data_IF_854032706807
#
_entry.id   IF_854032706807
#
_cell.length_a   1.000
_cell.length_b   1.000
_cell.length_c   1.000
_cell.angle_alpha   90.00
_cell.angle_beta   90.00
_cell.angle_gamma   90.00
#
_symmetry.space_group_name_H-M   'P 1'
#
loop_
_entity.id
_entity.type
_entity.pdbx_description
1 polymer ?
#
# COMPACT_ATOMS: atom_id res chain seq x y z
N UNK A 1 0.21 -26.79 -17.52
CA UNK A 1 -0.58 -27.50 -16.40
C UNK A 1 -1.64 -28.29 -16.29
N UNK A 2 -2.85 -27.17 -16.40
CA UNK A 2 -3.96 -27.42 -15.81
C UNK A 2 -5.19 -28.20 -17.41
N UNK A 3 -4.22 -27.98 -18.22
CA UNK A 3 -4.94 -29.00 -20.09
C UNK A 3 -3.87 -30.37 -19.59
N UNK A 4 -2.89 -30.27 -19.34
CA UNK A 4 -2.26 -31.73 -18.85
C UNK A 4 -3.15 -32.49 -18.05
N UNK A 5 -3.52 -31.13 -16.85
CA UNK A 5 -4.21 -31.96 -15.53
C UNK A 5 -5.41 -32.44 -15.98
N UNK A 6 -6.12 -31.99 -16.78
CA UNK A 6 -7.52 -32.45 -17.18
C UNK A 6 -7.46 -33.30 -17.91
N UNK A 7 -6.31 -33.85 -18.85
CA UNK A 7 -6.26 -35.31 -20.13
C UNK A 7 -5.71 -36.08 -18.83
N UNK A 8 -5.19 -36.22 -17.83
CA UNK A 8 -5.52 -37.47 -16.61
C UNK A 8 -6.29 -37.28 -15.70
N UNK A 9 -7.21 -36.38 -15.91
CA UNK A 9 -8.90 -36.51 -14.96
C UNK A 9 -8.17 -36.05 -13.68
N UNK A 10 -7.01 -35.10 -13.71
CA UNK A 10 -6.55 -34.57 -12.02
C UNK A 10 -5.98 -35.66 -11.45
N UNK A 11 -5.35 -36.78 -11.90
CA UNK A 11 -4.36 -37.47 -11.21
C UNK A 11 -3.24 -38.16 -12.10
N UNK A 12 -2.26 -37.78 -11.44
CA UNK A 12 -0.51 -38.13 -11.69
C UNK A 12 -0.36 -39.58 -12.17
N UNK A 13 0.02 -40.12 -12.77
CA UNK A 13 1.05 -41.29 -13.00
C UNK A 13 0.82 -42.70 -11.53
N UNK A 14 1.35 -41.82 -10.70
CA UNK A 14 1.56 -42.75 -9.13
C UNK A 14 0.17 -42.39 -8.64
N UNK A 15 -0.94 -41.74 -9.32
CA UNK A 15 -2.49 -41.57 -8.47
C UNK A 15 -2.22 -41.04 -7.63
N UNK A 16 -1.56 -39.69 -7.61
CA UNK A 16 -2.05 -38.39 -6.44
C UNK A 16 -2.52 -37.45 -7.30
N UNK A 17 -3.30 -36.99 -6.34
CA UNK A 17 -4.69 -35.79 -6.76
C UNK A 17 -3.88 -34.86 -7.41
N UNK A 18 -3.93 -34.08 -8.90
CA UNK A 18 -3.64 -32.69 -9.55
C UNK A 18 -4.32 -31.80 -9.22
N UNK A 19 -4.47 -30.94 -8.47
CA UNK A 19 -5.46 -29.42 -8.10
C UNK A 19 -5.31 -28.96 -9.24
N UNK A 20 -6.26 -28.05 -9.74
CA UNK A 20 -6.40 -27.20 -10.74
C UNK A 20 -5.79 -25.60 -9.90
N UNK A 21 -4.62 -25.20 -10.99
CA UNK A 21 -3.50 -23.90 -10.91
C UNK A 21 -4.72 -23.06 -11.02
N UNK A 22 -5.38 -21.61 -10.62
CA UNK A 22 -5.39 -20.43 -10.78
C UNK A 22 -4.84 -19.73 -11.68
N UNK A 23 -4.95 -18.93 -12.86
CA UNK A 23 -4.24 -18.42 -13.33
C UNK A 23 -4.40 -16.99 -12.44
N UNK A 24 -3.07 -16.08 -11.83
CA UNK A 24 -2.90 -15.47 -10.94
C UNK A 24 -3.03 -14.03 -11.62
N UNK A 25 -3.65 -12.54 -11.36
CA UNK A 25 -3.18 -11.51 -11.89
C UNK A 25 -3.14 -10.78 -10.76
N UNK A 26 -2.30 -9.78 -10.42
CA UNK A 26 -1.63 -9.05 -9.88
C UNK A 26 -1.77 -7.53 -9.97
N UNK A 27 -2.36 -6.22 -9.52
CA UNK A 27 -2.68 -5.23 -9.77
C UNK A 27 -2.14 -4.24 -8.80
N UNK A 28 -1.39 -3.51 -9.15
CA UNK A 28 -0.80 -2.27 -8.26
C UNK A 28 -1.29 -0.97 -8.93
N UNK A 29 -2.72 -0.22 -8.51
CA UNK A 29 -3.03 0.84 -9.04
C UNK A 29 -2.09 2.44 -9.12
N UNK A 30 -1.39 2.15 -7.90
CA UNK A 30 0.35 2.98 -7.92
C UNK A 30 1.55 2.67 -7.70
N UNK A 31 2.29 2.45 -8.88
CA UNK A 31 3.53 2.10 -8.92
C UNK A 31 4.61 3.10 -8.14
N UNK A 32 4.10 4.69 -8.04
CA UNK A 32 5.02 5.18 -7.69
C UNK A 32 5.18 5.24 -6.06
N UNK A 33 4.16 4.82 -5.27
CA UNK A 33 3.84 4.98 -3.78
C UNK A 33 4.99 3.77 -3.50
N UNK A 34 4.98 2.83 -3.95
CA UNK A 34 5.92 1.25 -3.57
C UNK A 34 7.03 2.24 -3.97
N UNK A 35 7.62 2.42 -5.45
CA UNK A 35 8.99 3.27 -5.53
C UNK A 35 10.03 3.87 -4.46
N UNK A 36 8.89 5.16 -4.12
CA UNK A 36 8.72 5.77 -3.30
C UNK A 36 9.82 5.24 -1.66
N UNK A 37 8.75 3.82 -1.37
CA UNK A 37 9.01 3.43 -0.12
C UNK A 37 10.15 2.18 -0.37
N UNK A 38 10.40 1.59 -1.24
CA UNK A 38 11.56 0.91 -1.32
C UNK A 38 11.80 0.34 -2.90
N UNK A 39 12.45 0.95 -3.48
CA UNK A 39 12.66 1.65 -5.17
C UNK A 39 13.33 -0.08 -5.68
N UNK A 40 14.31 -0.55 -5.06
CA UNK A 40 15.37 -1.50 -5.43
C UNK A 40 14.10 -2.74 -4.95
N UNK A 41 13.57 -3.03 -3.76
CA UNK A 41 12.74 -4.45 -4.04
C UNK A 41 12.13 -4.74 -4.84
N UNK A 42 11.19 -3.66 -4.93
CA UNK A 42 9.77 -3.25 -5.52
C UNK A 42 10.53 -4.04 -7.26
N UNK A 43 11.28 -3.34 -7.87
CA UNK A 43 12.11 -3.50 -8.68
C UNK A 43 12.91 -4.82 -9.02
N UNK A 44 13.09 -5.41 -8.36
CA UNK A 44 13.64 -6.25 -8.12
C UNK A 44 12.43 -7.62 -8.37
N UNK A 45 11.66 -7.53 -7.09
CA UNK A 45 10.20 -7.79 -7.83
C UNK A 45 9.68 -8.17 -8.64
N UNK A 46 9.44 -6.76 -9.28
CA UNK A 46 8.60 -6.49 -10.72
C UNK A 46 9.39 -7.57 -12.16
N UNK A 47 10.61 -7.48 -12.21
CA UNK A 47 11.58 -8.03 -12.73
C UNK A 47 11.81 -9.86 -12.37
N UNK A 48 11.82 -10.29 -11.23
CA UNK A 48 11.61 -11.64 -11.11
C UNK A 48 10.31 -12.13 -12.27
N UNK A 49 9.26 -11.34 -11.47
CA UNK A 49 8.22 -11.65 -11.66
C UNK A 49 7.92 -11.79 -13.33
N UNK A 50 8.17 -10.58 -13.94
CA UNK A 50 7.64 -10.86 -15.11
C UNK A 50 8.65 -11.55 -15.70
N UNK A 51 10.16 -12.34 -15.96
CA UNK A 51 10.48 -12.89 -16.24
C UNK A 51 10.04 -14.14 -16.54
N UNK A 52 9.87 -15.18 -15.10
CA UNK A 52 9.40 -15.85 -14.80
C UNK A 52 7.74 -16.72 -14.48
N UNK A 53 7.06 -15.44 -14.49
CA UNK A 53 5.53 -15.40 -14.29
C UNK A 53 5.07 -16.04 -15.60
N UNK A 54 4.94 -15.97 -16.81
CA UNK A 54 4.44 -16.47 -18.29
C UNK A 54 3.95 -17.74 -17.80
N UNK A 55 4.97 -18.66 -17.62
CA UNK A 55 4.66 -20.07 -17.70
C UNK A 55 4.03 -20.62 -16.65
N UNK A 56 3.77 -20.02 -15.50
CA UNK A 56 3.15 -20.12 -14.08
C UNK A 56 2.12 -19.79 -13.82
N UNK A 57 1.68 -18.76 -15.05
CA UNK A 57 0.30 -18.64 -15.25
C UNK A 57 0.14 -17.15 -14.49
N UNK A 58 1.06 -16.38 -14.25
CA UNK A 58 1.02 -15.09 -13.17
C UNK A 58 1.35 -14.37 -13.84
N UNK A 59 0.31 -13.06 -14.21
CA UNK A 59 -0.03 -11.63 -14.90
C UNK A 59 0.06 -10.68 -13.53
N UNK A 60 1.11 -9.49 -14.50
CA UNK A 60 1.12 -8.29 -13.80
C UNK A 60 0.25 -7.13 -14.60
N UNK A 61 -0.38 -6.07 -13.90
CA UNK A 61 -1.19 -5.18 -14.40
C UNK A 61 -0.80 -3.97 -13.69
N UNK A 62 0.08 -2.95 -13.91
CA UNK A 62 0.68 -2.09 -13.63
C UNK A 62 0.13 -1.02 -13.72
N UNK A 63 -0.14 0.03 -12.31
CA UNK A 63 -0.29 1.72 -12.95
C UNK A 63 0.05 2.61 -12.41
N UNK A 64 0.23 3.82 -12.70
CA UNK A 64 0.65 5.30 -12.15
C UNK A 64 -0.02 6.40 -12.42
N UNK A 65 -0.09 7.10 -12.05
CA UNK A 65 -0.40 8.43 -12.36
C UNK A 65 1.34 9.55 -12.85
N UNK A 66 2.11 8.62 -11.99
CA UNK A 66 3.27 9.47 -11.83
C UNK A 66 4.31 8.99 -13.02
N UNK A 67 4.38 9.27 -14.93
CA UNK A 67 4.81 8.54 -15.60
C UNK A 67 6.64 9.17 -15.57
N UNK A 68 7.47 9.14 -14.72
CA UNK A 68 8.49 9.76 -14.33
C UNK A 68 9.58 8.67 -14.75
N UNK A 69 11.07 8.94 -15.00
CA UNK A 69 12.17 8.25 -14.86
C UNK A 69 12.48 7.16 -13.71
N UNK A 70 12.04 7.70 -12.86
CA UNK A 70 12.10 7.18 -11.36
C UNK A 70 11.40 6.12 -10.88
N UNK A 71 10.24 6.30 -11.69
CA UNK A 71 8.91 5.46 -11.43
C UNK A 71 8.99 4.32 -12.93
N UNK A 72 9.50 4.56 -14.08
CA UNK A 72 9.07 3.61 -14.61
C UNK A 72 10.54 3.55 -15.46
N UNK A 73 11.76 3.15 -14.64
CA UNK A 73 12.88 2.92 -14.77
C UNK A 73 13.19 1.60 -16.44
N UNK A 74 14.07 1.99 -16.84
CA UNK A 74 14.30 1.19 -18.20
C UNK A 74 14.66 -0.50 -17.46
N UNK A 75 14.62 -0.76 -16.24
CA UNK A 75 14.28 -2.14 -16.07
C UNK A 75 13.03 -2.66 -15.86
N UNK A 76 12.00 -2.29 -15.43
CA UNK A 76 10.37 -2.34 -15.61
C UNK A 76 10.47 -2.23 -16.79
N UNK A 77 10.74 -1.25 -18.24
CA UNK A 77 10.40 -0.81 -19.37
C UNK A 77 11.02 -2.41 -20.17
N UNK A 78 12.39 -2.57 -19.51
CA UNK A 78 12.72 -3.92 -20.27
C UNK A 78 11.74 -5.28 -19.96
N UNK A 79 11.27 -5.22 -18.71
CA UNK A 79 10.69 -6.75 -18.74
C UNK A 79 9.04 -6.66 -18.87
N UNK A 80 8.07 -5.37 -18.86
CA UNK A 80 7.01 -4.91 -19.27
C UNK A 80 7.16 -4.63 -20.46
N UNK A 81 6.70 -5.25 -21.46
CA UNK A 81 6.77 -4.81 -22.95
C UNK A 81 4.97 -4.12 -23.75
N UNK A 82 4.34 -4.69 -23.02
CA UNK A 82 3.29 -4.17 -23.29
C UNK A 82 2.59 -3.06 -22.82
N UNK A 83 2.50 -2.07 -23.01
CA UNK A 83 1.86 -0.96 -22.47
C UNK A 83 1.06 -0.19 -23.25
N UNK A 84 0.18 0.81 -22.23
CA UNK A 84 -1.33 1.58 -22.23
C UNK A 84 -0.23 3.07 -22.20
N UNK A 85 -0.58 3.59 -22.69
CA UNK A 85 -0.77 5.30 -21.93
C UNK A 85 -2.26 6.01 -22.28
N UNK A 86 -2.57 6.64 -21.37
CA UNK A 86 -3.77 7.47 -21.39
C UNK A 86 -2.95 8.73 -21.58
N UNK A 87 -4.01 10.09 -21.72
CA UNK A 87 -3.56 11.28 -21.98
C UNK A 87 -2.65 11.71 -20.94
N UNK A 88 -1.66 12.15 -21.53
CA UNK A 88 -0.21 12.71 -20.32
C UNK A 88 -0.05 14.07 -21.14
N UNK A 89 0.46 14.83 -19.50
CA UNK A 89 0.87 16.54 -19.82
C UNK A 89 2.14 17.02 -21.15
N UNK A 90 2.74 15.36 -21.02
CA UNK A 90 4.26 16.26 -21.82
C UNK A 90 4.26 15.14 -22.66
N UNK A 91 5.31 15.50 -23.98
CA UNK A 91 5.84 14.77 -24.86
C UNK A 91 6.97 13.35 -23.88
N UNK A 92 7.30 14.45 -22.88
CA UNK A 92 8.63 13.52 -22.03
C UNK A 92 7.83 12.30 -21.41
N UNK A 93 6.63 12.72 -20.92
CA UNK A 93 5.72 11.30 -20.61
C UNK A 93 5.09 10.52 -20.96
N UNK A 94 5.05 10.95 -22.39
CA UNK A 94 4.81 10.19 -23.05
C UNK A 94 5.61 8.64 -23.59
N UNK A 95 6.97 9.17 -23.74
CA UNK A 95 8.16 8.80 -24.19
C UNK A 95 8.80 7.67 -22.84
N UNK A 96 7.93 8.04 -21.56
CA UNK A 96 8.24 7.45 -20.36
C UNK A 96 7.69 6.45 -20.40
N UNK A 97 6.52 6.08 -20.90
CA UNK A 97 5.74 5.52 -20.78
C UNK A 97 5.72 4.40 -22.14
N UNK A 98 5.60 4.81 -23.02
CA UNK A 98 5.63 3.97 -24.25
C UNK A 98 6.78 4.13 -25.62
N UNK A 99 7.62 4.91 -24.73
CA UNK A 99 9.37 4.98 -25.62
C UNK A 99 8.57 5.93 -27.19
N UNK A 100 7.76 6.32 -27.56
CA UNK A 100 7.58 7.47 -28.13
C UNK A 100 6.21 8.55 -27.66
N UNK A 101 6.28 9.82 -28.58
CA UNK A 101 5.46 10.88 -28.13
C UNK A 101 4.01 10.24 -29.52
N UNK A 102 2.61 10.82 -28.50
CA UNK A 102 1.59 10.84 -29.05
C UNK A 102 0.58 10.72 -27.81
N UNK A 103 0.98 10.25 -26.81
CA UNK A 103 -0.10 10.32 -26.02
C UNK A 103 -0.35 11.72 -25.12
N UNK A 104 0.66 12.68 -25.28
CA UNK A 104 0.50 14.23 -24.91
C UNK A 104 -0.49 14.50 -25.75
N UNK A 105 -1.57 13.72 -27.09
CA UNK A 105 -2.11 14.60 -27.64
C UNK A 105 -3.44 14.14 -28.14
N UNK A 106 -3.77 12.57 -26.76
CA UNK A 106 -4.79 12.50 -26.19
C UNK A 106 -6.13 13.25 -25.85
N UNK A 107 -7.26 12.81 -26.08
CA UNK A 107 -8.56 14.11 -25.81
C UNK A 107 -8.79 13.63 -24.52
N UNK A 108 -8.05 12.87 -23.38
CA UNK A 108 -8.32 12.37 -22.24
C UNK A 108 -9.73 11.51 -22.49
N UNK A 109 -10.71 11.29 -21.22
CA UNK A 109 -11.72 10.53 -21.30
C UNK A 109 -12.00 8.75 -21.76
N UNK A 110 -10.71 8.39 -21.49
CA UNK A 110 -10.82 6.78 -22.05
C UNK A 110 -9.92 6.82 -23.21
N UNK A 111 -9.53 7.78 -24.13
CA UNK A 111 -8.70 8.05 -25.28
C UNK A 111 -6.79 7.27 -24.98
N UNK A 112 -7.16 6.53 -25.56
CA UNK A 112 -5.56 6.25 -25.37
C UNK A 112 -4.68 5.67 -26.64
N UNK A 113 -2.95 5.14 -26.35
CA UNK A 113 -2.80 4.31 -27.17
C UNK A 113 -2.25 3.06 -26.34
N UNK A 114 -2.57 1.96 -26.74
CA UNK A 114 -1.87 0.52 -27.18
C UNK A 114 -0.74 0.33 -27.87
N UNK A 115 -0.10 -0.11 -26.69
CA UNK A 115 1.25 -0.47 -27.71
C UNK A 115 1.71 -1.75 -27.41
N UNK A 116 1.17 -3.01 -27.67
CA UNK A 116 1.55 -4.34 -27.83
C UNK A 116 2.89 -4.80 -28.05
N UNK A 117 3.27 -5.87 -27.10
CA UNK A 117 4.57 -6.47 -27.41
C UNK A 117 5.04 -6.64 -28.87
N UNK A 118 6.14 -6.05 -29.39
CA UNK A 118 6.29 -6.42 -30.96
C UNK A 118 5.82 -5.77 -32.05
N UNK A 119 4.79 -4.84 -31.68
CA UNK A 119 4.30 -3.54 -32.55
C UNK A 119 5.61 -2.57 -32.71
N UNK A 120 5.46 -1.98 -34.12
CA UNK A 120 6.19 -0.82 -34.42
C UNK A 120 5.68 0.17 -33.80
N UNK A 121 4.62 0.59 -33.98
CA UNK A 121 3.84 1.71 -33.29
C UNK A 121 2.54 1.18 -32.61
N UNK A 122 2.59 2.26 -31.70
CA UNK A 122 1.45 2.06 -30.51
C UNK A 122 -0.06 2.44 -31.90
N UNK A 123 -1.68 1.68 -31.19
CA UNK A 123 -2.38 1.55 -31.80
C UNK A 123 -3.42 2.61 -30.45
N UNK A 124 -4.23 3.76 -31.59
CA UNK A 124 -5.14 4.38 -31.09
C UNK A 124 -5.52 3.43 -30.25
N UNK A 125 -6.83 3.61 -28.94
CA UNK A 125 -7.88 3.03 -29.01
C UNK A 125 -8.51 4.05 -27.73
N UNK A 126 -9.71 3.60 -28.06
CA UNK A 126 -11.01 4.29 -26.90
C UNK A 126 -11.46 3.39 -25.84
N UNK A 127 -11.19 3.51 -24.38
CA UNK A 127 -11.61 2.80 -23.63
C UNK A 127 -12.86 3.02 -23.18
N UNK A 128 -13.60 1.65 -22.95
CA UNK A 128 -15.10 1.57 -22.74
C UNK A 128 -14.92 2.61 -20.99
N UNK A 129 -16.23 3.46 -20.86
CA UNK A 129 -16.56 3.63 -20.20
C UNK A 129 -17.63 2.71 -18.98
N UNK A 130 -17.40 2.75 -17.99
CA UNK A 130 -17.94 2.16 -16.63
C UNK A 130 -18.35 2.78 -15.98
N UNK A 131 -19.53 3.32 -15.20
CA UNK A 131 -19.63 4.13 -13.94
C UNK A 131 -19.80 3.21 -12.91
N UNK A 132 -19.32 4.24 -11.59
CA UNK A 132 -19.33 3.33 -10.42
C UNK A 132 -20.12 2.58 -9.75
N UNK A 133 -21.49 3.16 -10.38
CA UNK A 133 -23.03 1.93 -9.98
C UNK A 133 -22.91 1.00 -11.21
N UNK A 134 -22.41 0.72 -12.51
CA UNK A 134 -22.26 -0.99 -13.38
C UNK A 134 -20.87 -1.40 -12.40
N UNK A 135 -20.00 -0.57 -11.80
CA UNK A 135 -18.95 -1.42 -11.10
C UNK A 135 -19.41 -2.02 -9.87
N UNK A 136 -20.07 -1.38 -8.87
CA UNK A 136 -20.76 -1.87 -7.37
C UNK A 136 -21.57 -2.87 -7.83
N UNK A 137 -22.34 -3.12 -9.28
CA UNK A 137 -23.93 -4.14 -9.27
C UNK A 137 -22.85 -5.07 -9.84
N UNK A 138 -22.01 -4.91 -10.45
CA UNK A 138 -20.90 -6.13 -10.54
C UNK A 138 -20.26 -6.74 -9.38
N UNK A 139 -19.45 -6.03 -8.60
CA UNK A 139 -19.03 -6.42 -7.22
C UNK A 139 -20.13 -6.96 -6.27
N UNK A 140 -21.25 -6.44 -6.03
CA UNK A 140 -22.48 -7.35 -5.66
C UNK A 140 -22.52 -8.38 -5.90
N UNK A 141 -22.93 -8.63 -7.04
CA UNK A 141 -23.27 -9.45 -8.00
C UNK A 141 -22.58 -10.78 -7.94
N UNK A 142 -21.04 -10.95 -7.63
CA UNK A 142 -19.72 -11.74 -7.42
C UNK A 142 -19.97 -11.63 -5.64
N UNK A 143 -20.50 -10.97 -5.08
CA UNK A 143 -20.52 -11.04 -3.39
C UNK A 143 -21.36 -12.09 -2.87
N UNK A 144 -22.61 -12.42 -4.23
CA UNK A 144 -23.52 -13.26 -3.80
C UNK A 144 -23.33 -14.54 -4.15
N UNK A 145 -22.44 -14.96 -5.20
CA UNK A 145 -22.02 -15.70 -6.01
C UNK A 145 -20.73 -16.35 -5.14
N UNK A 146 -20.39 -15.91 -4.65
CA UNK A 146 -18.81 -16.45 -4.12
C UNK A 146 -18.58 -15.97 -2.89
N UNK A 147 -17.92 -16.39 -1.84
CA UNK A 147 -17.04 -16.13 -0.57
C UNK A 147 -15.99 -15.84 -1.09
N UNK A 148 -15.34 -14.67 -0.57
CA UNK A 148 -13.85 -14.74 -0.97
C UNK A 148 -12.82 -15.39 0.05
N UNK A 149 -12.00 -16.48 -0.93
CA UNK A 149 -11.61 -17.20 -0.20
C UNK A 149 -9.88 -16.84 -0.05
N UNK A 150 -9.34 -16.11 1.06
CA UNK A 150 -8.14 -15.28 1.10
C UNK A 150 -7.20 -16.58 1.78
N UNK A 151 -6.06 -16.74 1.10
CA UNK A 151 -4.82 -17.53 1.38
C UNK A 151 -4.34 -16.73 2.86
N UNK A 152 -4.59 -18.07 4.22
CA UNK A 152 -4.08 -16.92 5.15
C UNK A 152 -2.85 -16.93 5.72
N UNK A 153 -2.08 -18.31 4.63
CA UNK A 153 -0.40 -17.72 4.51
C UNK A 153 0.01 -16.39 3.88
N UNK A 154 -0.09 -15.96 2.71
CA UNK A 154 -0.66 -14.54 2.04
C UNK A 154 -0.90 -13.48 3.17
N UNK A 155 -1.99 -13.75 3.94
CA UNK A 155 -2.39 -12.79 4.52
C UNK A 155 -1.49 -12.21 5.89
N UNK A 156 -0.90 -13.63 6.70
CA UNK A 156 0.59 -13.39 7.56
C UNK A 156 1.44 -13.04 7.10
N UNK A 157 1.95 -13.12 5.37
CA UNK A 157 3.16 -13.23 4.97
C UNK A 157 2.72 -11.36 5.16
N UNK A 158 1.99 -10.81 4.53
CA UNK A 158 1.49 -9.30 4.57
C UNK A 158 1.84 -8.67 5.65
N UNK A 159 1.74 -9.14 6.85
CA UNK A 159 1.61 -8.88 7.67
C UNK A 159 2.64 -9.01 8.61
N UNK A 160 3.52 -9.39 8.33
CA UNK A 160 5.01 -10.35 8.61
C UNK A 160 5.67 -9.24 8.24
N UNK A 161 5.53 -8.46 7.12
CA UNK A 161 6.35 -8.09 6.26
C UNK A 161 6.45 -6.21 6.60
N UNK A 162 4.91 -6.49 6.51
CA UNK A 162 4.71 -4.88 7.20
C UNK A 162 5.10 -4.44 8.85
N UNK A 163 5.05 -5.53 9.45
CA UNK A 163 6.26 -5.59 11.03
C UNK A 163 7.28 -5.51 10.47
N UNK A 164 8.51 -6.38 9.44
CA UNK A 164 9.36 -6.35 9.20
C UNK A 164 10.35 -4.89 8.93
N UNK A 165 9.70 -4.08 7.81
CA UNK A 165 10.12 -3.27 7.09
C UNK A 165 10.36 -1.80 8.04
N UNK A 166 9.55 -2.02 9.33
CA UNK A 166 9.30 -1.18 10.55
C UNK A 166 10.84 -1.84 11.66
N UNK A 167 11.48 -2.90 11.42
CA UNK A 167 12.94 -3.03 12.04
C UNK A 167 13.91 -2.74 11.16
N UNK A 168 14.07 -2.78 9.74
CA UNK A 168 15.17 -1.76 9.11
C UNK A 168 15.32 -0.45 8.90
N UNK A 169 14.17 0.20 9.30
CA UNK A 169 14.33 1.74 9.42
C UNK A 169 14.75 1.61 11.19
N UNK A 170 15.79 1.80 11.88
CA UNK A 170 15.89 2.26 13.01
C UNK A 170 16.18 3.82 12.69
N UNK A 171 15.08 4.86 12.74
CA UNK A 171 15.65 6.36 12.75
C UNK A 171 16.43 6.23 14.32
N UNK A 172 17.34 7.31 14.22
CA UNK A 172 17.48 7.87 15.01
C UNK A 172 16.70 8.24 16.28
N UNK A 173 17.15 8.48 17.34
CA UNK A 173 16.12 9.18 18.12
C UNK A 173 16.06 10.41 18.23
N UNK A 174 15.00 11.15 17.09
CA UNK A 174 14.42 12.14 16.98
C UNK A 174 13.10 12.52 17.64
N UNK A 175 12.96 13.41 18.56
CA UNK A 175 11.80 13.33 19.34
C UNK A 175 10.56 13.90 19.21
N UNK A 176 10.01 14.04 17.55
CA UNK A 176 8.55 14.33 16.91
C UNK A 176 7.78 13.48 17.07
N UNK A 177 6.75 13.62 17.76
CA UNK A 177 5.61 13.27 18.21
C UNK A 177 4.81 14.19 16.45
N UNK A 178 4.06 12.90 16.17
CA UNK A 178 2.93 13.30 14.63
C UNK A 178 2.38 14.58 15.26
N UNK A 179 2.62 15.56 14.09
CA UNK A 179 1.40 16.63 14.54
C UNK A 179 -0.35 16.87 14.72
N UNK A 180 -0.24 15.32 14.17
CA UNK A 180 -2.13 15.28 14.23
C UNK A 180 -2.25 14.36 15.28
N UNK A 181 -1.06 13.65 16.41
CA UNK A 181 -1.30 13.38 17.42
C UNK A 181 -2.15 12.93 18.25
N UNK A 182 -2.63 15.00 19.08
CA UNK A 182 -3.50 15.15 20.01
C UNK A 182 -4.32 15.24 19.62
N UNK A 183 -5.27 15.49 18.37
CA UNK A 183 -6.07 15.55 17.39
C UNK A 183 -6.52 13.86 17.04
N UNK A 184 -5.90 12.74 17.05
CA UNK A 184 -5.79 11.79 16.75
C UNK A 184 -6.52 11.38 18.39
N UNK A 185 -5.75 11.24 19.40
CA UNK A 185 -6.26 10.94 20.40
C UNK A 185 -7.46 11.55 21.29
N UNK A 186 -7.60 12.82 20.60
CA UNK A 186 -9.27 13.27 21.32
C UNK A 186 -10.00 12.28 20.44
N UNK A 187 -10.53 12.31 19.04
CA UNK A 187 -10.61 11.36 18.37
C UNK A 187 -11.23 10.31 18.78
N UNK A 188 -10.56 9.31 19.55
CA UNK A 188 -10.09 7.98 19.66
C UNK A 188 -11.00 8.04 21.08
N UNK A 189 -10.74 9.13 22.15
CA UNK A 189 -11.00 9.10 23.65
C UNK A 189 -12.29 9.15 23.46
N UNK A 190 -13.17 10.13 22.84
CA UNK A 190 -14.28 10.70 22.07
C UNK A 190 -15.52 9.38 21.55
N UNK A 191 -14.33 8.60 21.09
CA UNK A 191 -14.87 7.44 20.23
C UNK A 191 -15.24 5.74 21.22
N UNK A 192 -14.28 6.13 22.13
CA UNK A 192 -14.07 4.89 23.31
C UNK A 192 -13.30 3.88 22.45
N UNK A 193 -13.17 3.75 21.18
CA UNK A 193 -12.52 2.73 20.43
C UNK A 193 -11.54 3.65 19.66
N UNK A 194 -10.56 2.61 19.29
CA UNK A 194 -9.23 3.22 18.45
C UNK A 194 -8.87 1.76 17.03
N UNK A 195 -9.51 2.62 15.98
CA UNK A 195 -8.85 1.73 15.22
C UNK A 195 -8.14 2.39 13.75
N UNK A 196 -7.49 1.88 12.57
CA UNK A 196 -7.14 2.96 12.20
C UNK A 196 -8.22 3.55 10.63
N UNK A 197 -9.11 2.50 10.76
CA UNK A 197 -10.44 2.91 9.52
C UNK A 197 -11.32 4.21 10.70
N UNK A 198 -10.91 4.34 11.94
CA UNK A 198 -11.62 5.26 12.39
C UNK A 198 -10.70 6.57 12.32
N UNK A 199 -9.66 6.42 12.37
CA UNK A 199 -8.58 8.06 12.25
C UNK A 199 -8.82 7.90 10.70
N UNK A 200 -8.67 7.47 9.75
CA UNK A 200 -8.76 7.55 8.32
C UNK A 200 -10.21 8.51 7.75
N UNK A 201 -11.16 8.19 8.73
CA UNK A 201 -12.50 8.86 8.12
C UNK A 201 -12.28 9.83 8.95
N UNK A 202 -12.08 10.46 10.40
CA UNK A 202 -12.42 11.61 11.26
C UNK A 202 -11.37 12.53 10.62
N UNK A 203 -10.08 12.03 10.79
CA UNK A 203 -9.25 12.85 10.10
C UNK A 203 -7.92 13.33 9.14
N UNK A 204 -9.07 12.54 7.90
CA UNK A 204 -8.86 12.66 6.42
C UNK A 204 -7.37 11.74 6.21
N UNK A 205 -6.96 11.00 7.13
CA UNK A 205 -5.46 10.26 6.95
C UNK A 205 -5.16 9.16 6.20
N UNK A 206 -4.22 9.04 5.25
CA UNK A 206 -3.82 7.79 4.83
C UNK A 206 -3.55 6.64 5.62
N UNK A 207 -4.00 5.59 5.42
CA UNK A 207 -3.84 3.98 5.95
C UNK A 207 -2.20 4.12 6.67
N UNK A 208 -1.24 4.12 6.03
CA UNK A 208 -0.30 4.33 6.69
C UNK A 208 -0.14 5.34 7.64
N UNK A 209 -0.35 6.48 7.30
CA UNK A 209 -0.23 7.81 8.83
C UNK A 209 -1.18 7.29 9.43
N UNK A 210 -2.37 6.60 9.32
CA UNK A 210 -3.34 6.43 10.08
C UNK A 210 -2.79 5.52 11.25
N UNK A 211 -2.45 4.50 10.73
CA UNK A 211 -1.31 3.14 11.19
C UNK A 211 -0.41 3.58 12.35
N UNK A 212 0.43 4.27 12.01
CA UNK A 212 1.66 5.04 12.90
C UNK A 212 0.66 5.98 13.97
N UNK A 213 -0.13 7.08 13.62
CA UNK A 213 -0.50 7.16 14.56
C UNK A 213 -1.52 6.48 15.92
N UNK A 214 -1.70 5.21 15.38
CA UNK A 214 -2.64 4.24 15.90
C UNK A 214 -1.24 3.50 17.15
N UNK A 215 -0.32 3.15 16.46
CA UNK A 215 1.05 2.79 16.93
C UNK A 215 1.61 3.52 18.14
N UNK A 216 1.80 4.50 18.13
CA UNK A 216 2.41 5.85 18.66
C UNK A 216 1.22 5.94 19.86
N UNK A 217 0.09 5.75 19.77
CA UNK A 217 -0.82 5.82 21.21
C UNK A 217 -1.03 4.20 21.66
N UNK A 218 -0.83 3.06 21.40
CA UNK A 218 -0.48 2.31 21.75
C UNK A 218 1.20 2.38 22.63
N UNK A 219 2.35 2.70 22.20
CA UNK A 219 3.70 2.91 22.96
C UNK A 219 3.28 4.11 24.00
N UNK A 220 2.81 5.31 23.51
CA UNK A 220 2.38 6.22 24.65
C UNK A 220 1.27 5.84 25.78
N UNK A 221 0.86 4.63 25.75
CA UNK A 221 -0.37 3.55 26.96
C UNK A 221 -1.59 4.51 26.83
N UNK A 222 -2.21 5.12 25.51
CA UNK A 222 -3.34 5.68 25.06
C UNK A 222 -4.25 4.78 25.18
N UNK A 223 -3.90 3.73 24.34
CA UNK A 223 -4.77 2.79 23.68
C UNK A 223 -4.00 0.98 24.10
N UNK A 224 -4.65 0.17 24.25
CA UNK A 224 -4.47 -1.26 24.91
C UNK A 224 -3.58 -1.87 23.38
N UNK A 225 -2.62 -3.03 23.68
CA UNK A 225 -2.42 -3.75 22.91
C UNK A 225 -3.58 -4.53 21.21
N UNK A 226 -3.16 -4.70 20.22
CA UNK A 226 -3.87 -5.39 19.04
C UNK A 226 -4.23 -6.50 19.85
N UNK A 227 -5.88 -6.67 19.32
CA UNK A 227 -6.80 -7.75 19.43
C UNK A 227 -7.07 -8.19 18.28
N UNK A 228 -6.13 -8.55 17.37
CA UNK A 228 -6.19 -8.97 15.95
C UNK A 228 -7.11 -7.87 15.06
N UNK A 229 -8.11 -8.40 14.52
CA UNK A 229 -9.83 -7.61 13.88
C UNK A 229 -10.31 -6.42 14.49
N UNK A 230 -10.39 -6.47 16.01
CA UNK A 230 -11.12 -6.08 16.75
C UNK A 230 -10.67 -4.31 16.90
N UNK A 231 -11.73 -3.64 17.53
CA UNK A 231 -10.83 -2.55 17.89
C UNK A 231 -10.38 -2.05 19.44
N UNK A 232 -9.35 -1.40 19.12
CA UNK A 232 -8.23 -1.86 20.76
C UNK A 232 -9.14 -0.60 21.63
N UNK A 233 -8.83 -0.68 22.84
CA UNK A 233 -9.55 -0.20 24.06
C UNK A 233 -8.82 0.55 24.19
N UNK A 234 -9.40 2.33 24.77
CA UNK A 234 -8.72 3.16 25.28
C UNK A 234 -8.77 3.16 26.44
N UNK A 235 -7.56 3.23 26.68
CA UNK A 235 -6.51 3.35 28.28
C UNK A 235 -7.12 4.22 29.25
N UNK A 236 -6.93 5.78 28.68
CA UNK A 236 -7.26 6.91 29.53
C UNK A 236 -7.66 7.73 29.07
N UNK A 237 -8.04 8.63 29.81
CA UNK A 237 -9.06 9.99 29.45
C UNK A 237 -8.44 10.97 29.21
N UNK A 238 -9.23 12.05 28.08
CA UNK A 238 -8.50 12.74 27.40
C UNK A 238 -7.89 14.14 28.46
N UNK A 239 -8.64 13.55 29.50
CA UNK A 239 -8.18 15.19 30.90
C UNK A 239 -6.70 14.47 31.29
N UNK A 240 -6.34 12.98 31.31
CA UNK A 240 -5.17 12.46 31.51
C UNK A 240 -3.66 12.40 30.58
N UNK A 241 -4.74 12.86 29.34
CA UNK A 241 -3.71 12.71 28.38
C UNK A 241 -3.11 14.01 28.43
N UNK A 242 -3.73 15.42 28.52
CA UNK A 242 -3.57 16.83 28.64
C UNK A 242 -2.31 16.80 30.03
N UNK A 243 -2.56 16.11 31.17
CA UNK A 243 -1.74 16.24 32.33
C UNK A 243 -0.60 15.84 31.85
N UNK A 244 -0.40 14.59 31.05
CA UNK A 244 0.82 13.53 30.69
C UNK A 244 1.30 14.72 29.58
N UNK A 245 0.63 15.52 28.74
CA UNK A 245 1.17 16.17 27.34
C UNK A 245 1.72 17.49 27.92
N UNK A 246 1.21 17.80 29.21
CA UNK A 246 1.56 19.39 29.95
C UNK A 246 2.95 19.03 30.80
N UNK A 247 3.11 17.45 31.49
CA UNK A 247 4.04 17.16 32.10
C UNK A 247 5.78 17.17 31.25
N UNK A 248 5.13 16.75 30.04
CA UNK A 248 6.47 16.95 29.24
C UNK A 248 7.17 18.03 28.77
N UNK A 249 6.45 18.97 29.24
CA UNK A 249 7.11 20.29 28.61
C UNK A 249 7.46 21.40 29.37
N UNK A 250 7.71 20.70 30.53
CA UNK A 250 8.39 21.11 31.64
C UNK A 250 9.99 20.90 31.58
N UNK A 251 10.84 21.48 30.95
CA UNK A 251 12.16 20.98 31.27
C UNK A 251 12.89 21.01 32.59
N UNK A 252 13.88 19.80 33.03
CA UNK A 252 14.12 20.09 34.63
C UNK A 252 15.41 21.50 34.25
N UNK A 253 15.23 21.91 35.45
CA UNK A 253 16.22 22.89 35.31
C UNK A 253 16.00 24.33 36.27
N UNK A 254 15.55 24.13 37.71
CA UNK A 254 16.30 25.44 38.60
C UNK A 254 16.08 24.41 39.94
N UNK A 255 17.10 23.60 40.16
CA UNK A 255 17.73 23.34 41.56
C UNK A 255 19.15 24.13 41.42
N UNK A 256 18.36 26.24 41.95
CA UNK A 256 19.22 26.95 42.62
C UNK A 256 20.04 26.09 44.20
N UNK A 257 20.80 25.81 43.67
CA UNK A 257 21.40 26.00 45.23
C UNK A 257 22.25 27.16 45.91
N UNK A 258 21.17 27.41 46.62
CA UNK A 258 21.89 28.79 48.01
C UNK A 258 22.19 27.30 49.09
N UNK A 259 23.16 27.40 48.99
CA UNK A 259 23.43 27.05 50.30
C UNK A 259 23.87 28.38 51.18
N UNK A 260 23.18 28.47 52.13
CA UNK A 260 23.46 29.49 53.23
C UNK A 260 23.97 29.34 54.59
N UNK A 261 24.89 29.35 55.03
CA UNK A 261 25.21 29.41 55.69
C UNK A 261 25.59 28.36 57.58
N UNK A 262 26.92 28.29 57.64
CA UNK A 262 27.18 28.73 58.98
C UNK A 262 28.20 27.75 59.51
N UNK A 263 28.99 28.85 60.44
CA UNK A 263 29.71 28.39 61.12
C UNK A 263 31.22 27.81 61.63
N UNK A 264 32.40 28.35 61.40
CA UNK A 264 33.20 27.91 61.96
C UNK A 264 34.47 28.59 61.61
#
# INVERSE_FOLDING_TARGET
YNAMAAQHSFVTEDGQPMEHMPQIVIFIEELADLMMAAPNEVEDSICRLAQMARAAGMHLVIATQRPSVDVVTGLIKANIPSRIALSVSSQVDSRTIIDTSGAEKLLGNGDMLFSPVGAQKPLRVQGAFVSDSEIESIVEFIKKSQEPGYDPEIAEEIEKNAVADKKSEAPAPQDDTDPLLDDAVKCVVEAGQASTSLLQRRLRLGYAHAGRIVDQMEQLGIIGPHEGSKPRKVLITYQQWLEKSMNKQEPAGKETSHAASENQ
#
